data_IF_198239565027
#
_entry.id   IF_198239565027
#
_cell.length_a   1.000
_cell.length_b   1.000
_cell.length_c   1.000
_cell.angle_alpha   90.00
_cell.angle_beta   90.00
_cell.angle_gamma   90.00
#
_symmetry.space_group_name_H-M   'P 1'
#
loop_
_entity.id
_entity.type
_entity.pdbx_description
1 polymer ?
#
# COMPACT_ATOMS: atom_id res chain seq x y z
N UNK A 1 17.34 -40.57 17.88
CA UNK A 1 17.27 -39.20 16.79
C UNK A 1 16.11 -39.16 15.80
N UNK A 2 15.09 -38.02 16.39
CA UNK A 2 14.67 -37.85 15.29
C UNK A 2 14.11 -35.87 14.92
N UNK A 3 14.34 -35.47 14.26
CA UNK A 3 14.49 -34.10 13.42
C UNK A 3 13.26 -34.22 12.74
N UNK A 4 12.29 -33.14 13.26
CA UNK A 4 11.39 -32.17 12.34
C UNK A 4 10.89 -31.03 12.80
N UNK A 5 10.42 -29.55 11.83
CA UNK A 5 9.61 -28.94 12.47
C UNK A 5 10.36 -27.38 12.44
N UNK A 6 10.80 -26.29 11.65
CA UNK A 6 11.47 -25.15 11.51
C UNK A 6 10.29 -24.55 12.57
N UNK A 7 10.48 -23.95 13.26
CA UNK A 7 9.60 -22.58 14.27
C UNK A 7 9.37 -21.65 13.12
N UNK A 8 9.07 -21.29 12.44
CA UNK A 8 8.61 -20.18 11.40
C UNK A 8 7.77 -19.65 12.22
N UNK A 9 7.82 -18.73 13.93
CA UNK A 9 7.31 -17.86 14.17
C UNK A 9 6.73 -16.61 13.73
N UNK A 10 5.72 -16.09 14.17
CA UNK A 10 5.08 -14.86 13.83
C UNK A 10 4.11 -14.48 12.69
N UNK A 11 2.55 -14.79 12.86
CA UNK A 11 1.73 -14.05 12.00
C UNK A 11 0.41 -14.18 13.10
N UNK A 12 0.12 -13.43 14.03
CA UNK A 12 -0.66 -13.05 15.16
C UNK A 12 -1.79 -12.18 14.24
N UNK A 13 -3.06 -12.82 14.65
CA UNK A 13 -3.73 -11.99 13.36
C UNK A 13 -4.68 -11.06 14.06
N UNK A 14 -4.20 -10.09 15.26
CA UNK A 14 -5.02 -9.31 15.33
C UNK A 14 -4.59 -7.92 16.17
N UNK A 15 -3.81 -6.95 15.03
CA UNK A 15 -3.27 -5.89 15.49
C UNK A 15 -4.01 -4.84 14.56
N UNK A 16 -5.44 -4.39 14.81
CA UNK A 16 -5.58 -3.36 13.91
C UNK A 16 -4.96 -1.91 14.70
N UNK A 17 -4.70 -1.36 13.73
CA UNK A 17 -4.26 0.13 14.04
C UNK A 17 -3.04 0.87 13.67
N UNK A 18 -1.72 0.21 13.16
CA UNK A 18 -0.76 0.62 12.68
C UNK A 18 0.00 0.06 11.51
N UNK A 19 -0.28 0.08 10.37
CA UNK A 19 0.64 -0.96 9.57
C UNK A 19 2.09 0.75 8.98
N UNK A 20 3.05 0.67 9.66
CA UNK A 20 3.98 1.19 9.59
C UNK A 20 4.89 1.17 7.51
N UNK A 21 4.44 0.02 7.72
CA UNK A 21 4.32 -0.32 6.53
C UNK A 21 3.72 0.45 5.03
N UNK A 22 2.83 1.00 5.74
CA UNK A 22 1.64 1.61 4.38
C UNK A 22 2.16 2.91 3.57
N UNK A 23 2.30 3.16 2.74
CA UNK A 23 2.55 4.45 2.21
C UNK A 23 1.57 5.01 1.00
N UNK A 24 1.92 5.99 0.50
CA UNK A 24 0.40 6.68 -0.07
C UNK A 24 2.05 6.83 -1.40
N UNK A 25 1.71 6.96 -2.52
CA UNK A 25 2.60 7.11 -4.21
C UNK A 25 1.40 8.62 -4.25
N UNK A 26 1.90 9.47 -4.73
CA UNK A 26 1.24 10.49 -5.55
C UNK A 26 2.40 10.72 -6.74
N UNK A 27 1.81 11.53 -7.88
CA UNK A 27 2.67 11.70 -8.71
C UNK A 27 2.62 10.63 -10.06
N UNK A 28 1.91 9.61 -9.73
CA UNK A 28 1.63 8.35 -11.00
C UNK A 28 1.70 8.61 -12.20
N UNK A 29 2.19 8.08 -13.41
CA UNK A 29 1.48 8.46 -14.92
C UNK A 29 -0.23 7.74 -14.95
N UNK A 30 -0.85 8.15 -15.75
CA UNK A 30 -2.06 7.54 -16.31
C UNK A 30 -2.20 6.38 -16.39
N UNK A 31 -0.98 5.94 -17.03
CA UNK A 31 -0.84 4.89 -17.60
C UNK A 31 -0.35 3.81 -16.42
N UNK A 32 0.20 4.50 -15.18
CA UNK A 32 1.01 3.66 -14.88
C UNK A 32 -0.07 2.29 -13.87
N UNK A 33 0.45 0.79 -13.59
CA UNK A 33 -0.22 -0.19 -13.34
C UNK A 33 0.28 -0.23 -11.46
N UNK A 34 -0.42 -0.68 -10.82
CA UNK A 34 0.03 -1.66 -9.34
C UNK A 34 0.95 -2.75 -9.69
N UNK A 35 1.57 -3.44 -10.80
CA UNK A 35 2.50 -4.07 -11.18
C UNK A 35 3.63 -3.43 -11.24
N UNK A 36 3.69 -2.32 -11.72
CA UNK A 36 4.95 -1.82 -12.62
C UNK A 36 5.59 -1.10 -11.13
N UNK A 37 4.48 -0.37 -10.58
CA UNK A 37 4.80 0.13 -8.73
C UNK A 37 5.21 -0.77 -8.06
N UNK A 38 5.12 -1.98 -8.19
CA UNK A 38 5.70 -2.87 -7.23
C UNK A 38 6.59 -3.63 -7.74
N UNK A 39 6.84 -3.69 -8.85
CA UNK A 39 8.27 -4.10 -9.42
C UNK A 39 9.29 -3.27 -8.53
N UNK A 40 8.77 -1.64 -8.98
CA UNK A 40 9.37 -0.25 -9.09
C UNK A 40 10.05 -0.50 -7.13
N UNK A 41 8.87 -0.38 -6.07
CA UNK A 41 9.38 -0.36 -4.92
C UNK A 41 9.73 -2.04 -4.42
N UNK A 42 10.02 -2.92 -5.11
CA UNK A 42 10.28 -4.21 -4.28
C UNK A 42 11.61 -4.49 -4.50
N UNK A 43 12.48 -3.16 -5.03
CA UNK A 43 13.88 -3.25 -4.89
C UNK A 43 13.76 -2.48 -3.57
N UNK A 44 13.47 -2.01 -2.85
CA UNK A 44 13.40 -1.85 -1.51
C UNK A 44 13.26 -2.49 -0.21
N UNK A 45 12.22 -2.84 -0.63
CA UNK A 45 11.99 -4.19 0.26
C UNK A 45 10.35 -4.80 -0.14
N UNK A 46 10.14 -6.13 0.49
CA UNK A 46 9.23 -6.69 0.75
C UNK A 46 7.78 -5.89 0.46
N UNK A 47 7.15 -6.29 -0.75
CA UNK A 47 5.98 -5.38 -1.04
C UNK A 47 4.79 -6.56 -0.47
N UNK A 48 3.44 -6.67 0.12
CA UNK A 48 3.08 -7.07 1.16
C UNK A 48 1.87 -6.67 0.22
N UNK A 49 0.97 -5.87 -0.01
CA UNK A 49 0.00 -4.89 -0.70
C UNK A 49 0.39 -4.15 -2.29
N UNK A 50 -0.56 -3.63 -3.07
CA UNK A 50 -0.51 -2.32 -3.74
C UNK A 50 -1.84 -2.40 -4.50
N UNK A 51 -1.96 -0.69 -4.50
CA UNK A 51 -3.24 -0.78 -4.82
C UNK A 51 -3.09 0.45 -5.78
N UNK A 52 -3.47 0.75 -6.98
CA UNK A 52 -3.42 1.77 -7.66
C UNK A 52 -5.00 2.67 -7.83
N UNK A 53 -5.19 3.69 -7.35
CA UNK A 53 -6.29 4.49 -7.72
C UNK A 53 -6.76 4.89 -8.97
N UNK A 54 -7.73 3.86 -9.71
CA UNK A 54 -7.86 4.51 -11.13
C UNK A 54 -9.35 4.77 -11.15
N UNK A 55 -9.95 5.76 -12.27
CA UNK A 55 -11.06 5.84 -12.47
C UNK A 55 -12.16 4.85 -13.14
N UNK A 56 -12.59 4.23 -12.75
CA UNK A 56 -13.59 2.79 -13.55
C UNK A 56 -13.99 3.70 -14.90
N UNK A 57 -14.50 5.21 -14.69
CA UNK A 57 -15.55 5.29 -16.42
C UNK A 57 -14.28 5.77 -17.06
N UNK A 58 -13.44 6.41 -17.30
CA UNK A 58 -12.42 6.91 -18.34
C UNK A 58 -10.98 5.98 -18.18
N UNK A 59 -11.25 4.88 -16.99
CA UNK A 59 -9.69 3.92 -17.04
C UNK A 59 -8.58 4.57 -16.83
N UNK A 60 -8.21 5.77 -16.70
CA UNK A 60 -7.50 6.87 -15.73
C UNK A 60 -6.69 6.57 -14.37
N UNK A 61 -5.46 6.22 -14.99
CA UNK A 61 -5.05 6.28 -13.11
C UNK A 61 -5.53 7.99 -12.54
N UNK A 62 -5.95 7.71 -11.17
CA UNK A 62 -6.26 9.25 -10.55
C UNK A 62 -4.46 9.79 -10.35
N UNK A 63 -3.35 9.22 -10.75
CA UNK A 63 -2.10 9.80 -10.53
C UNK A 63 -1.43 9.41 -8.91
N UNK A 64 -2.71 8.60 -7.93
CA UNK A 64 -2.31 8.02 -6.99
C UNK A 64 -2.65 6.49 -6.74
N UNK A 65 -1.78 6.48 -5.48
CA UNK A 65 -1.99 4.73 -5.04
C UNK A 65 -1.51 4.91 -3.61
N UNK A 66 -1.61 3.36 -2.94
CA UNK A 66 -1.38 2.81 -1.79
C UNK A 66 -0.12 1.77 -2.11
N UNK A 67 0.62 1.51 -1.34
CA UNK A 67 1.67 0.35 -1.14
C UNK A 67 1.95 0.07 0.25
N UNK A 68 1.90 -1.39 1.05
CA UNK A 68 2.25 -1.87 1.79
C UNK A 68 2.92 -2.79 1.42
N UNK A 69 4.20 -2.22 2.60
CA UNK A 69 5.42 -3.16 2.73
C UNK A 69 5.00 -3.79 4.14
N UNK A 70 6.07 -5.13 3.66
CA UNK A 70 5.87 -6.17 4.48
C UNK A 70 6.69 -5.76 5.60
N UNK A 71 7.72 -4.48 5.58
CA UNK A 71 8.37 -4.40 6.82
C UNK A 71 8.54 -2.80 6.87
N UNK A 72 8.70 -2.53 8.07
CA UNK A 72 8.41 -0.78 7.72
C UNK A 72 10.17 -0.25 7.66
N UNK A 73 11.43 -0.93 7.85
CA UNK A 73 12.66 -0.38 7.02
C UNK A 73 12.09 0.03 5.25
N UNK A 74 11.71 -1.09 4.99
CA UNK A 74 11.69 -0.69 3.21
C UNK A 74 11.21 1.12 2.80
N UNK A 75 10.30 1.45 4.12
CA UNK A 75 9.55 2.51 3.88
C UNK A 75 10.49 3.67 4.04
N UNK A 76 11.37 3.57 5.30
CA UNK A 76 12.74 4.46 5.34
C UNK A 76 13.34 4.70 3.94
N UNK A 77 14.04 3.43 3.89
CA UNK A 77 14.86 3.29 2.19
C UNK A 77 13.73 4.07 1.56
N UNK A 78 12.81 3.89 0.98
CA UNK A 78 12.08 4.88 0.25
C UNK A 78 12.43 6.34 0.69
N UNK A 79 11.72 6.66 1.76
CA UNK A 79 11.89 8.16 2.33
C UNK A 79 12.94 8.69 2.18
N UNK A 80 14.38 7.90 2.44
CA UNK A 80 15.85 8.36 2.19
C UNK A 80 16.24 8.26 0.80
N UNK A 81 15.45 8.48 -0.31
CA UNK A 81 15.69 8.66 -1.81
C UNK A 81 14.81 9.99 -1.88
N UNK A 82 15.43 10.70 -2.51
CA UNK A 82 14.10 12.32 -2.19
C UNK A 82 14.00 12.26 -3.96
N UNK A 83 14.06 11.52 -4.88
CA UNK A 83 13.61 11.59 -6.26
C UNK A 83 13.51 9.73 -6.54
N UNK A 84 12.43 9.68 -6.89
CA UNK A 84 10.85 8.15 -7.08
C UNK A 84 10.90 8.81 -9.06
N UNK A 85 11.31 7.99 -9.81
CA UNK A 85 11.11 7.99 -11.20
C UNK A 85 10.18 6.53 -11.46
N UNK A 86 9.05 6.84 -12.03
CA UNK A 86 8.23 5.53 -12.70
C UNK A 86 7.76 5.53 -14.26
N UNK A 87 7.94 5.34 -14.89
CA UNK A 87 7.21 5.40 -16.68
C UNK A 87 7.32 7.05 -16.72
N UNK A 88 8.56 7.55 -16.62
CA UNK A 88 9.55 9.01 -16.81
C UNK A 88 8.42 9.76 -16.65
N UNK A 89 7.78 9.95 -15.31
CA UNK A 89 7.14 10.52 -14.26
C UNK A 89 7.59 10.29 -13.15
N UNK A 90 8.01 11.67 -11.79
CA UNK A 90 8.62 11.79 -11.19
C UNK A 90 7.23 11.41 -9.68
N UNK A 91 7.24 10.66 -9.09
CA UNK A 91 6.44 9.95 -8.47
C UNK A 91 6.55 10.67 -6.79
N UNK A 92 6.26 10.62 -5.66
CA UNK A 92 6.11 11.17 -4.45
C UNK A 92 5.53 10.58 -3.14
N UNK A 93 6.77 9.13 -2.74
CA UNK A 93 6.22 8.62 -2.00
C UNK A 93 6.15 9.09 -0.42
N UNK A 94 4.85 8.93 -0.11
CA UNK A 94 5.03 9.98 1.40
C UNK A 94 4.30 8.50 2.42
N UNK A 95 4.39 8.48 3.72
CA UNK A 95 4.00 8.06 4.97
C UNK A 95 2.56 7.92 4.75
N UNK A 96 1.60 6.77 4.70
CA UNK A 96 0.62 6.89 4.77
C UNK A 96 -0.22 7.20 5.49
N UNK A 97 -1.18 8.55 6.11
CA UNK A 97 -1.98 8.20 7.63
C UNK A 97 -2.79 7.12 7.18
N UNK A 98 -2.28 6.62 8.34
CA UNK A 98 -3.70 4.90 8.58
C UNK A 98 -5.00 6.05 8.58
N UNK A 99 -6.34 5.81 7.53
CA UNK A 99 -7.18 5.95 7.36
C UNK A 99 -7.99 5.40 8.55
N UNK A 100 -7.94 6.02 9.93
CA UNK A 100 -8.62 5.75 10.85
C UNK A 100 -10.02 5.47 10.22
N UNK A 101 -10.51 3.56 10.35
CA UNK A 101 -11.60 3.17 9.85
C UNK A 101 -12.84 4.54 9.71
N UNK A 102 -13.29 4.58 8.48
CA UNK A 102 -14.02 4.90 7.84
C UNK A 102 -14.80 4.17 8.94
N UNK A 103 -15.77 4.41 9.91
CA UNK A 103 -17.16 3.81 10.07
C UNK A 103 -17.89 3.81 8.90
N UNK A 104 -17.67 2.36 8.99
CA UNK A 104 -18.48 2.26 7.45
C UNK A 104 -20.27 2.30 8.27
N UNK A 105 -20.10 3.54 7.84
CA UNK A 105 -21.78 4.03 8.34
C UNK A 105 -22.93 2.71 7.26
N UNK A 106 -22.84 1.64 7.60
CA UNK A 106 -23.90 1.03 7.03
C UNK A 106 -25.28 1.36 7.45
N UNK A 107 -25.99 1.41 6.37
CA UNK A 107 -27.53 1.19 6.80
C UNK A 107 -27.97 2.24 7.82
N UNK A 108 -28.65 3.76 6.79
CA UNK A 108 -30.31 3.63 7.59
C UNK A 108 -31.23 3.17 6.98
N UNK A 109 -31.03 1.62 7.12
CA UNK A 109 -32.23 1.27 7.16
C UNK A 109 -33.05 1.52 8.53
N UNK A 110 -33.92 2.37 8.67
CA UNK A 110 -34.88 2.57 9.76
C UNK A 110 -36.05 3.24 8.50
N UNK A 111 -37.06 1.98 8.97
CA UNK A 111 -38.74 2.54 8.45
C UNK A 111 -39.20 3.53 9.00
N UNK A 112 -39.87 4.47 8.50
CA UNK A 112 -40.72 4.76 9.18
C UNK A 112 -42.16 5.64 7.66
N UNK A 113 -42.85 4.61 7.87
CA UNK A 113 -44.20 4.97 7.71
C UNK A 113 -45.27 3.77 9.17
#
# INVERSE_FOLDING_TARGET
>A
MEGDGSQVTSGSPNDSQHDPGKMFIGGLSWQTSPDSLRDYFSKFGEIRECMVMRDPTTKRSRGFGFVTFADAASVDKVLAQPHHELDSKTIDPKVAFPRRAQPKVRANHLTYC
#
